data_IF_338722901736
#
_entry.id   IF_338722901736
#
_cell.length_a   1.000
_cell.length_b   1.000
_cell.length_c   1.000
_cell.angle_alpha   90.00
_cell.angle_beta   90.00
_cell.angle_gamma   90.00
#
_symmetry.space_group_name_H-M   'P 1'
#
loop_
_entity.id
_entity.type
_entity.pdbx_description
1 polymer ?
#
# COMPACT_ATOMS: atom_id res chain seq x y z
N UNK A 1 -12.53 -24.50 2.13
CA UNK A 1 -11.76 -23.46 1.55
C UNK A 1 -12.54 -21.76 1.68
N UNK A 2 -12.11 -21.45 2.67
CA UNK A 2 -12.74 -20.06 3.43
C UNK A 2 -12.07 -19.35 2.47
N UNK A 3 -13.25 -18.28 2.25
CA UNK A 3 -12.42 -16.95 1.91
C UNK A 3 -11.07 -15.70 1.92
N UNK A 4 -10.89 -16.33 3.83
CA UNK A 4 -9.70 -16.03 4.01
C UNK A 4 -8.52 -16.80 3.17
N UNK A 5 -8.68 -18.29 2.87
CA UNK A 5 -7.50 -18.80 2.90
C UNK A 5 -7.33 -18.20 1.08
N UNK A 6 -8.55 -18.49 0.89
CA UNK A 6 -8.76 -17.54 -1.05
C UNK A 6 -7.59 -16.21 -0.56
N UNK A 7 -7.19 -15.37 0.17
CA UNK A 7 -7.28 -14.12 0.00
C UNK A 7 -5.73 -14.54 0.04
N UNK A 8 -5.40 -15.13 1.30
CA UNK A 8 -3.57 -15.48 1.94
C UNK A 8 -3.21 -16.50 0.60
N UNK A 9 -3.91 -17.09 -0.55
CA UNK A 9 -3.68 -18.08 -1.79
C UNK A 9 -3.21 -16.50 -2.34
N UNK A 10 -4.63 -15.91 -2.94
CA UNK A 10 -4.02 -14.98 -3.83
C UNK A 10 -2.64 -13.97 -3.20
N UNK A 11 -2.55 -13.31 -2.43
CA UNK A 11 -1.48 -12.60 -1.89
C UNK A 11 -0.01 -12.99 -1.85
N UNK A 12 0.21 -14.29 -1.37
CA UNK A 12 1.30 -15.07 -1.63
C UNK A 12 1.37 -15.66 -3.18
N UNK A 13 0.58 -15.96 -3.91
CA UNK A 13 0.97 -15.73 -5.59
C UNK A 13 1.41 -14.21 -6.07
N UNK A 14 0.79 -13.57 -5.56
CA UNK A 14 1.36 -12.03 -6.06
C UNK A 14 2.09 -11.68 -5.33
N UNK A 15 2.48 -11.89 -4.43
CA UNK A 15 4.18 -11.88 -4.03
C UNK A 15 5.26 -12.81 -4.76
N UNK A 16 5.09 -14.04 -5.38
CA UNK A 16 5.79 -14.54 -6.07
C UNK A 16 5.99 -14.13 -7.41
N UNK A 17 4.57 -12.95 -8.13
CA UNK A 17 4.83 -12.97 -8.95
C UNK A 17 5.64 -11.57 -9.26
N UNK A 18 5.34 -10.54 -8.32
CA UNK A 18 6.47 -9.69 -7.82
C UNK A 18 7.53 -9.95 -8.43
N UNK A 19 8.31 -10.78 -7.21
CA UNK A 19 9.51 -11.76 -6.97
C UNK A 19 10.20 -11.85 -8.31
N UNK A 20 9.11 -12.52 -9.65
CA UNK A 20 9.77 -12.80 -10.91
C UNK A 20 9.95 -11.57 -11.71
N UNK A 21 9.07 -10.49 -11.32
CA UNK A 21 9.24 -9.29 -12.48
C UNK A 21 7.94 -9.59 -12.92
N UNK A 22 6.61 -10.60 -12.85
CA UNK A 22 5.70 -10.64 -13.37
C UNK A 22 4.25 -9.24 -12.51
N UNK A 23 4.58 -7.99 -13.29
CA UNK A 23 4.05 -6.88 -12.26
C UNK A 23 2.75 -7.33 -12.92
N UNK A 24 2.35 -7.59 -13.80
CA UNK A 24 0.66 -7.81 -14.45
C UNK A 24 0.21 -8.44 -13.89
N UNK A 25 0.68 -9.62 -13.73
CA UNK A 25 -0.17 -11.12 -12.65
C UNK A 25 -0.05 -10.42 -11.42
N UNK A 26 0.89 -9.98 -10.85
CA UNK A 26 0.69 -9.67 -9.54
C UNK A 26 -0.28 -8.23 -9.69
N UNK A 27 -0.16 -7.29 -10.18
CA UNK A 27 -1.56 -6.52 -10.48
C UNK A 27 -2.92 -7.22 -10.06
N UNK A 28 -3.08 -8.32 -11.05
CA UNK A 28 -4.54 -8.48 -11.25
C UNK A 28 -4.82 -9.21 -10.26
N UNK A 29 -3.84 -10.12 -9.19
CA UNK A 29 -4.07 -11.14 -8.04
C UNK A 29 -3.89 -9.98 -6.70
N UNK A 30 -3.41 -8.89 -6.98
CA UNK A 30 -4.05 -7.64 -5.74
C UNK A 30 -4.96 -6.94 -6.26
N UNK A 31 -5.32 -6.48 -7.47
CA UNK A 31 -6.80 -5.87 -7.01
C UNK A 31 -7.73 -7.64 -6.83
N UNK A 32 -8.22 -8.63 -7.34
CA UNK A 32 -8.85 -9.54 -6.93
C UNK A 32 -8.67 -9.49 -4.97
N UNK A 33 -7.75 -9.62 -4.10
CA UNK A 33 -7.70 -9.75 -3.00
C UNK A 33 -8.01 -8.59 -2.64
N UNK A 34 -7.89 -7.50 -2.78
CA UNK A 34 -8.33 -6.17 -2.69
C UNK A 34 -10.25 -6.44 -2.58
N UNK A 35 -10.50 -7.28 -4.17
CA UNK A 35 -12.23 -6.98 -3.72
C UNK A 35 -12.67 -7.67 -2.67
N UNK A 36 -12.00 -8.85 -2.45
CA UNK A 36 -12.39 -9.66 -1.54
C UNK A 36 -12.27 -9.35 -0.36
N UNK A 37 -11.57 -8.85 0.23
CA UNK A 37 -10.94 -8.02 1.41
C UNK A 37 -12.27 -7.10 1.53
N UNK A 38 -12.59 -6.07 0.42
CA UNK A 38 -13.90 -5.48 0.62
C UNK A 38 -15.08 -5.95 0.85
N UNK A 39 -15.87 -7.10 -0.34
CA UNK A 39 -16.87 -7.75 0.04
C UNK A 39 -16.96 -8.31 1.55
N UNK A 40 -16.20 -9.05 2.05
CA UNK A 40 -15.87 -9.85 3.21
C UNK A 40 -15.64 -8.76 4.64
N UNK A 41 -15.18 -7.90 4.82
CA UNK A 41 -14.88 -7.03 5.78
C UNK A 41 -15.17 -5.22 5.68
N UNK A 42 -15.83 -5.01 4.38
CA UNK A 42 -16.26 -3.23 4.19
C UNK A 42 -14.89 -2.99 3.90
N UNK A 43 -14.05 -3.01 3.76
CA UNK A 43 -12.82 -2.07 3.36
C UNK A 43 -13.11 -1.07 2.17
N UNK A 44 -13.58 0.01 2.75
CA UNK A 44 -13.84 1.50 1.90
C UNK A 44 -12.87 1.82 0.83
N UNK A 45 -13.90 2.45 -0.53
CA UNK A 45 -13.35 2.03 -1.69
C UNK A 45 -12.78 3.25 -1.74
N UNK A 46 -12.81 4.48 -1.41
CA UNK A 46 -12.49 5.62 -1.61
C UNK A 46 -11.33 6.35 -0.45
N UNK A 47 -10.63 5.58 0.27
CA UNK A 47 -10.21 6.56 1.10
C UNK A 47 -8.29 5.35 0.91
N UNK A 48 -8.30 4.65 -0.06
CA UNK A 48 -7.33 3.73 -0.47
C UNK A 48 -5.85 4.92 -0.09
N UNK A 49 -6.18 5.14 -1.41
CA UNK A 49 -4.79 6.49 -2.11
C UNK A 49 -4.45 7.64 -0.96
N UNK A 50 -5.13 7.94 -0.29
CA UNK A 50 -5.07 8.83 0.66
C UNK A 50 -4.18 8.53 1.91
N UNK A 51 -4.31 7.64 2.00
CA UNK A 51 -3.92 6.31 3.37
C UNK A 51 -2.79 5.52 2.71
N UNK A 52 -2.76 5.78 1.19
CA UNK A 52 -1.49 4.66 0.48
C UNK A 52 -0.14 5.69 0.75
N UNK A 53 -0.44 6.96 0.51
CA UNK A 53 0.56 7.97 0.47
C UNK A 53 1.27 8.34 1.94
N UNK A 54 -0.04 8.48 2.55
CA UNK A 54 0.37 8.50 4.42
C UNK A 54 1.05 7.76 4.71
N UNK A 55 0.75 6.21 4.22
CA UNK A 55 1.86 4.99 4.63
C UNK A 55 3.15 5.04 3.99
N UNK A 56 3.21 5.66 2.73
CA UNK A 56 4.37 5.80 1.88
C UNK A 56 5.45 7.29 2.71
N UNK A 57 4.62 8.40 3.05
CA UNK A 57 4.94 9.26 3.58
C UNK A 57 5.27 9.16 5.28
N UNK A 58 4.96 8.08 6.04
CA UNK A 58 5.01 7.94 6.99
C UNK A 58 6.25 7.29 7.29
N UNK A 59 7.56 7.67 7.23
CA UNK A 59 8.55 6.98 7.57
C UNK A 59 8.48 6.71 8.97
N UNK A 60 7.96 7.42 10.06
CA UNK A 60 7.77 7.07 11.29
C UNK A 60 6.38 6.43 11.70
N UNK A 61 6.68 5.66 13.02
CA UNK A 61 5.38 5.53 13.67
C UNK A 61 4.90 6.03 14.44
N UNK A 62 3.62 6.35 15.11
CA UNK A 62 3.19 7.42 15.77
C UNK A 62 3.86 7.36 16.78
N UNK A 63 3.83 6.29 17.92
CA UNK A 63 4.83 6.44 19.10
C UNK A 63 6.57 7.22 18.67
N UNK A 64 7.15 6.79 17.56
CA UNK A 64 8.26 7.51 17.31
C UNK A 64 8.11 9.09 17.15
N UNK A 65 7.16 9.72 16.14
CA UNK A 65 6.94 11.02 16.14
C UNK A 65 6.44 11.53 17.99
N UNK A 66 5.54 11.40 18.33
CA UNK A 66 5.04 11.15 19.98
C UNK A 66 6.42 11.44 20.73
N UNK A 67 7.51 10.64 20.67
CA UNK A 67 8.20 10.92 21.69
C UNK A 67 9.43 11.66 20.59
N UNK A 68 9.47 12.31 19.82
CA UNK A 68 10.51 13.46 19.16
C UNK A 68 9.51 14.71 19.45
N UNK A 69 8.38 14.82 19.25
CA UNK A 69 7.61 15.60 20.12
C UNK A 69 8.48 16.16 21.61
N UNK A 70 7.57 14.95 22.00
CA UNK A 70 8.32 15.32 23.31
C UNK A 70 9.40 15.76 23.72
N UNK A 71 10.72 15.12 23.53
CA UNK A 71 11.81 15.59 23.22
C UNK A 71 11.87 17.22 22.96
N UNK A 72 11.75 17.74 21.66
CA UNK A 72 11.46 18.65 21.03
C UNK A 72 11.10 19.89 22.16
N UNK A 73 9.71 19.35 22.53
CA UNK A 73 9.16 20.60 23.29
C UNK A 73 9.37 20.75 24.66
N UNK A 74 10.45 19.54 25.51
CA UNK A 74 11.07 19.56 26.66
C UNK A 74 12.51 20.48 26.45
N UNK A 75 13.13 20.50 25.98
CA UNK A 75 14.28 21.33 24.98
C UNK A 75 13.89 22.45 24.60
N UNK A 76 12.80 22.87 24.22
CA UNK A 76 11.91 24.08 23.94
C UNK A 76 12.30 24.47 22.33
N UNK A 77 12.76 23.11 21.66
CA UNK A 77 13.34 23.00 20.30
C UNK A 77 12.33 22.92 19.05
N UNK A 78 10.91 22.81 19.23
CA UNK A 78 9.78 23.03 18.71
C UNK A 78 9.69 24.53 17.95
N UNK A 79 9.52 24.62 16.26
CA UNK A 79 9.32 25.67 15.68
C UNK A 79 7.92 26.14 16.34
N UNK A 80 7.64 27.63 16.78
CA UNK A 80 5.84 27.98 16.81
C UNK A 80 5.21 27.97 16.11
N UNK A 81 5.49 27.55 14.84
CA UNK A 81 4.14 26.82 14.11
C UNK A 81 4.19 25.25 14.57
N UNK A 82 4.52 24.82 15.44
CA UNK A 82 4.38 23.31 15.27
C UNK A 82 3.73 22.91 17.29
N UNK A 83 2.48 23.12 17.03
CA UNK A 83 2.09 23.18 18.46
C UNK A 83 1.05 21.53 18.59
N UNK A 84 1.36 20.63 17.59
CA UNK A 84 0.98 19.60 17.86
C UNK A 84 1.78 18.32 17.19
N UNK A 85 1.01 17.25 17.13
CA UNK A 85 1.92 15.76 16.61
C UNK A 85 1.23 16.21 15.07
N UNK A 86 0.27 16.51 14.53
CA UNK A 86 -0.27 16.26 13.52
C UNK A 86 0.64 17.29 12.66
N UNK A 87 0.46 18.89 13.52
CA UNK A 87 1.51 19.65 12.64
C UNK A 87 2.43 19.06 12.27
N UNK A 88 3.58 18.47 13.50
CA UNK A 88 4.78 17.86 12.79
C UNK A 88 4.69 16.70 11.74
N UNK A 89 3.38 15.71 11.84
CA UNK A 89 3.71 14.97 10.69
C UNK A 89 2.95 15.92 9.80
N UNK A 90 2.70 16.84 9.32
CA UNK A 90 2.01 17.82 8.28
C UNK A 90 3.38 18.49 7.96
N UNK A 91 4.28 18.67 8.74
CA UNK A 91 5.61 19.24 7.76
C UNK A 91 6.46 18.50 7.79
N UNK A 92 6.89 17.59 8.56
CA UNK A 92 7.58 16.32 7.85
C UNK A 92 7.17 15.68 6.46
N UNK A 93 5.99 15.82 5.96
CA UNK A 93 5.04 15.39 4.64
C UNK A 93 5.07 16.27 3.64
N UNK A 94 5.23 17.62 3.89
CA UNK A 94 5.70 18.98 2.78
C UNK A 94 6.86 18.68 2.84
N UNK A 95 8.34 18.52 3.97
CA UNK A 95 9.72 18.10 3.60
C UNK A 95 9.77 17.53 2.66
N UNK A 96 9.16 15.91 2.95
CA UNK A 96 9.78 14.99 2.21
C UNK A 96 8.85 15.29 0.75
N UNK A 97 8.12 15.67 0.80
CA UNK A 97 7.36 16.17 -1.11
C UNK A 97 8.17 16.93 -1.80
N UNK A 98 8.89 18.36 -0.85
CA UNK A 98 9.78 18.86 -1.46
C UNK A 98 11.46 18.50 -2.07
N UNK A 99 11.41 17.50 -1.12
CA UNK A 99 12.90 16.97 -1.15
C UNK A 99 12.61 15.58 -2.39
N UNK A 100 11.22 14.96 -2.73
CA UNK A 100 11.57 14.21 -3.75
C UNK A 100 10.27 15.05 -4.13
N UNK A 101 9.77 15.68 -5.23
CA UNK A 101 8.75 16.10 -5.83
C UNK A 101 7.86 15.11 -6.62
N UNK A 102 6.97 14.34 -5.96
CA UNK A 102 6.56 13.34 -6.30
C UNK A 102 5.31 14.16 -6.92
N UNK A 103 4.71 13.62 -8.28
CA UNK A 103 3.67 14.35 -8.69
C UNK A 103 2.48 13.34 -8.41
N UNK A 104 1.58 14.23 -7.43
CA UNK A 104 0.70 13.07 -7.02
C UNK A 104 -0.57 12.87 -7.90
N UNK A 105 -0.92 13.46 -8.76
CA UNK A 105 -1.33 13.80 -9.46
C UNK A 105 -1.51 12.56 -11.00
N UNK A 106 -0.15 12.71 -10.78
CA UNK A 106 0.33 11.48 -12.34
C UNK A 106 0.94 9.92 -11.16
N UNK A 107 0.52 9.99 -10.14
CA UNK A 107 0.63 8.83 -9.24
C UNK A 107 -1.11 8.16 -9.19
N UNK A 108 -1.88 9.10 -9.01
CA UNK A 108 -3.48 9.23 -9.22
C UNK A 108 -3.40 8.55 -10.39
N UNK A 109 -3.08 9.13 -11.02
CA UNK A 109 -3.43 8.77 -12.66
C UNK A 109 -2.77 7.01 -13.20
N UNK A 110 -2.04 6.77 -12.47
CA UNK A 110 -0.94 5.62 -13.06
C UNK A 110 -1.61 4.52 -12.28
N UNK A 111 -2.28 4.79 -10.82
CA UNK A 111 -3.05 3.25 -10.09
C UNK A 111 -4.09 3.72 -10.92
N UNK A 112 -5.22 4.87 -11.01
CA UNK A 112 -6.31 4.44 -11.64
C UNK A 112 -5.97 3.56 -12.99
N UNK A 113 -4.62 4.04 -13.81
CA UNK A 113 -4.92 2.69 -15.11
C UNK A 113 -4.36 1.65 -14.75
N UNK A 114 -3.83 1.50 -13.66
CA UNK A 114 -3.46 -0.01 -13.24
C UNK A 114 -5.06 -0.40 -13.03
N UNK A 115 -6.09 0.21 -11.88
CA UNK A 115 -7.01 0.18 -11.62
C UNK A 115 -8.36 -0.74 -13.37
N UNK A 116 -8.12 0.40 -14.01
CA UNK A 116 -8.89 0.16 -15.12
C UNK A 116 -8.10 -0.84 -15.99
N UNK A 117 -7.11 -0.99 -16.08
CA UNK A 117 -6.38 -2.51 -16.76
C UNK A 117 -7.36 -3.80 -16.28
N UNK A 118 -6.51 -3.93 -14.58
CA UNK A 118 -7.51 -5.22 -13.92
C UNK A 118 -9.06 -5.61 -13.98
N UNK A 119 -9.56 -4.56 -14.37
CA UNK A 119 -11.15 -4.35 -14.69
C UNK A 119 -11.53 -4.83 -16.08
N UNK A 120 -10.53 -4.27 -17.28
CA UNK A 120 -10.67 -4.79 -18.39
C UNK A 120 -10.12 -6.54 -18.46
N UNK A 121 -9.64 -6.79 -17.81
CA UNK A 121 -8.77 -7.79 -17.95
C UNK A 121 -10.13 -9.39 -17.51
N UNK A 122 -10.98 -8.48 -15.51
CA UNK A 122 -11.91 -8.93 -15.50
C UNK A 122 -13.56 -9.46 -15.97
N UNK A 123 -13.42 -8.40 -17.19
CA UNK A 123 -15.26 -8.10 -17.65
C UNK A 123 -14.61 -8.81 -19.07
N UNK A 124 -13.30 -8.94 -19.77
CA UNK A 124 -13.22 -10.00 -21.12
C UNK A 124 -13.70 -8.30 -22.09
N UNK A 125 -14.11 -7.56 -21.43
CA UNK A 125 -14.46 -6.29 -22.62
C UNK A 125 -13.04 -6.26 -23.46
N UNK A 126 -12.94 -6.14 -24.92
CA UNK A 126 -11.96 -6.23 -25.40
C UNK A 126 -10.93 -5.26 -25.88
N UNK A 127 -11.21 -4.32 -25.09
CA UNK A 127 -10.44 -2.82 -24.72
C UNK A 127 -9.24 -3.62 -23.86
N UNK A 128 -8.89 -3.56 -22.89
CA UNK A 128 -7.87 -4.14 -22.36
C UNK A 128 -6.73 -5.64 -22.96
N UNK A 129 -7.37 -6.40 -23.51
CA UNK A 129 -6.50 -7.60 -24.02
C UNK A 129 -7.12 -8.14 -25.39
N UNK A 130 -7.39 -7.27 -26.29
CA UNK A 130 -7.60 -7.03 -27.15
C UNK A 130 -6.46 -7.71 -28.49
N UNK A 131 -6.67 -9.20 -28.77
CA UNK A 131 -5.89 -9.84 -29.59
C UNK A 131 -5.01 -8.92 -30.57
N UNK A 132 -4.92 -7.57 -30.64
CA UNK A 132 -3.84 -7.11 -31.69
C UNK A 132 -2.98 -6.34 -30.98
N UNK A 133 -1.15 -6.40 -30.74
CA UNK A 133 -0.79 -5.50 -30.47
C UNK A 133 -0.79 -4.67 -29.35
N UNK A 134 -1.19 -5.03 -28.28
CA UNK A 134 -1.54 -3.99 -27.39
C UNK A 134 -0.30 -4.29 -26.15
N UNK A 135 0.89 -5.76 -26.64
CA UNK A 135 1.68 -5.87 -25.67
C UNK A 135 2.62 -4.47 -25.08
N UNK A 136 2.53 -3.73 -26.26
CA UNK A 136 4.01 -2.20 -25.85
C UNK A 136 2.52 -1.72 -25.04
N UNK A 137 1.24 -1.41 -25.39
CA UNK A 137 0.35 -0.75 -24.74
C UNK A 137 0.26 -0.92 -23.12
N UNK A 138 0.28 -2.20 -22.86
CA UNK A 138 0.03 -2.56 -21.24
C UNK A 138 0.99 -2.11 -20.33
N UNK A 139 2.63 -2.87 -21.18
CA UNK A 139 3.60 -2.48 -20.24
C UNK A 139 3.88 -0.84 -20.20
N UNK A 140 3.91 -0.03 -21.08
CA UNK A 140 3.64 1.55 -20.67
C UNK A 140 2.83 1.83 -19.70
N UNK A 141 1.38 1.16 -19.83
CA UNK A 141 0.36 1.83 -18.69
C UNK A 141 0.67 1.01 -16.95
N UNK A 142 1.04 -0.07 -17.12
CA UNK A 142 1.58 -0.48 -15.93
C UNK A 142 2.82 -0.05 -15.35
N UNK A 143 2.65 0.99 -14.02
CA UNK A 143 4.39 1.12 -12.97
C UNK A 143 4.23 -0.04 -12.24
N UNK A 144 5.41 -0.25 -12.34
CA UNK A 144 5.73 -2.01 -11.13
C UNK A 144 5.68 -0.94 -10.22
N UNK A 145 5.79 0.57 -9.74
CA UNK A 145 6.07 1.08 -8.46
C UNK A 145 4.83 1.25 -7.93
N UNK A 146 3.64 1.27 -9.01
CA UNK A 146 2.43 1.63 -8.53
C UNK A 146 1.65 0.23 -7.95
N UNK A 147 2.68 -0.64 -8.45
CA UNK A 147 1.49 -2.32 -8.16
C UNK A 147 2.48 -2.59 -6.65
N UNK A 148 3.95 -2.19 -6.53
CA UNK A 148 4.24 -2.28 -5.17
C UNK A 148 3.75 -1.46 -4.44
N UNK A 149 3.02 -0.69 -4.55
CA UNK A 149 1.85 0.31 -3.38
C UNK A 149 1.15 -0.32 -3.00
N UNK A 150 0.22 -1.30 -4.31
CA UNK A 150 -1.17 -1.94 -4.14
C UNK A 150 -0.49 -3.19 -3.59
N UNK A 151 0.52 -3.90 -3.29
CA UNK A 151 0.95 -5.26 -2.81
C UNK A 151 0.87 -4.24 -1.21
N UNK A 152 1.53 -3.08 -1.06
CA UNK A 152 2.09 -2.83 0.46
C UNK A 152 0.41 -2.74 1.07
N UNK A 153 -0.53 -2.19 0.50
CA UNK A 153 -1.69 -1.77 1.02
C UNK A 153 -2.29 -3.09 0.89
N UNK A 154 -2.20 -4.23 0.37
CA UNK A 154 -3.19 -5.47 0.61
C UNK A 154 -2.23 -5.82 1.65
N UNK A 155 -1.26 -6.32 1.89
CA UNK A 155 -0.50 -6.81 2.73
C UNK A 155 -0.75 -6.25 4.38
N UNK A 156 -1.03 -4.91 4.49
CA UNK A 156 -1.39 -3.86 5.51
C UNK A 156 -3.11 -4.64 5.86
N UNK A 157 -3.86 -4.41 5.38
CA UNK A 157 -5.31 -4.95 5.09
C UNK A 157 -5.42 -6.45 5.48
N UNK A 158 -4.47 -7.13 4.91
CA UNK A 158 -4.73 -8.47 5.41
C UNK A 158 -4.11 -8.40 6.84
N UNK A 159 -2.96 -7.91 7.32
CA UNK A 159 -1.91 -7.97 8.98
C UNK A 159 -3.59 -7.44 9.77
N UNK A 160 -4.06 -6.59 9.66
CA UNK A 160 -4.90 -5.70 10.43
C UNK A 160 -5.99 -6.50 10.56
N UNK A 161 -6.92 -6.87 9.84
CA UNK A 161 -7.96 -7.81 9.56
C UNK A 161 -7.27 -9.47 10.05
N UNK A 162 -6.59 -10.01 10.24
CA UNK A 162 -6.00 -11.30 9.64
C UNK A 162 -4.92 -11.54 10.97
N UNK A 163 -4.70 -10.37 11.79
CA UNK A 163 -3.48 -10.46 12.92
C UNK A 163 -3.20 -11.36 13.65
N UNK A 164 -4.11 -12.44 14.41
CA UNK A 164 -4.44 -13.50 15.20
C UNK A 164 -4.03 -14.78 13.92
N UNK A 165 -5.07 -14.68 13.19
CA UNK A 165 -4.67 -15.72 11.66
C UNK A 165 -3.04 -15.72 11.23
N UNK A 166 -2.36 -14.36 11.48
CA UNK A 166 -0.58 -14.98 10.87
C UNK A 166 0.03 -14.99 12.05
N UNK A 167 -0.29 -14.53 13.02
CA UNK A 167 0.36 -15.10 14.38
C UNK A 167 0.49 -16.66 14.82
N UNK A 168 -0.85 -17.47 14.49
CA UNK A 168 -0.87 -18.73 14.27
C UNK A 168 0.03 -19.51 13.30
N UNK A 169 -0.51 -18.72 12.06
CA UNK A 169 0.22 -19.73 11.34
C UNK A 169 1.95 -19.32 10.77
N UNK A 170 2.22 -18.23 10.81
CA UNK A 170 3.90 -17.75 11.17
C UNK A 170 4.36 -17.33 12.47
N UNK A 171 3.67 -17.18 13.15
CA UNK A 171 4.49 -16.61 14.58
C UNK A 171 5.03 -15.38 14.75
N UNK A 172 5.08 -15.02 16.00
CA UNK A 172 5.65 -13.43 16.38
C UNK A 172 6.13 -12.80 15.54
N UNK A 173 7.69 -13.84 15.25
CA UNK A 173 8.74 -13.60 14.67
C UNK A 173 8.83 -13.16 13.50
N UNK A 174 7.62 -13.32 12.71
CA UNK A 174 7.44 -12.77 11.56
C UNK A 174 6.94 -11.39 11.28
N UNK A 175 6.09 -11.24 12.25
CA UNK A 175 5.47 -9.51 12.55
C UNK A 175 6.70 -8.88 12.76
N UNK A 176 7.80 -9.26 13.56
CA UNK A 176 8.58 -8.41 14.22
C UNK A 176 9.36 -8.38 12.74
N UNK A 177 10.00 -9.21 12.20
CA UNK A 177 10.54 -9.30 10.93
C UNK A 177 9.99 -7.82 9.77
N UNK A 178 8.81 -8.20 9.69
CA UNK A 178 8.20 -7.41 8.86
C UNK A 178 7.82 -5.63 9.45
N UNK A 179 8.01 -5.68 10.83
CA UNK A 179 7.48 -4.40 10.86
C UNK A 179 8.25 -3.54 12.30
N UNK A 180 9.36 -4.48 12.60
CA UNK A 180 10.26 -4.24 13.24
C UNK A 180 10.04 -4.22 14.78
N UNK A 181 10.54 -5.28 15.95
CA UNK A 181 10.21 -5.14 17.19
C UNK A 181 10.15 -3.53 17.78
N UNK A 182 9.03 -3.70 18.42
CA UNK A 182 8.98 -2.42 19.41
C UNK A 182 10.17 -2.32 20.47
N UNK A 183 10.51 -1.14 19.73
CA UNK A 183 12.59 -1.02 20.25
C UNK A 183 11.86 -0.02 21.65
N UNK A 184 12.33 -1.68 22.81
CA UNK A 184 12.02 -0.89 24.54
C UNK A 184 13.04 0.45 24.92
#
# INVERSE_FOLDING_TARGET
MTYKDVVFEMFESATAELEKGNVYSANVLLWACRELLWLTHGVAQGEHLDWLLDLWFNKYTDEQLEQAFNILQSENRLPEEIDSIDALKSKLKRAMIKENPINLDEIKKKFNDCYEMYNNSKHGSGRGFGITGLDKEVDDALDPQVVKMLHQMVSYYIDSIYTKDIIEKYGLEYMDEKYGSPKN
#
